data_IF_134070196575
#
_entry.id   IF_134070196575
#
_cell.length_a   1.000
_cell.length_b   1.000
_cell.length_c   1.000
_cell.angle_alpha   90.00
_cell.angle_beta   90.00
_cell.angle_gamma   90.00
#
_symmetry.space_group_name_H-M   'P 1'
#
loop_
_entity.id
_entity.type
_entity.pdbx_description
1 polymer ?
#
# COMPACT_ATOMS: atom_id res chain seq x y z
N UNK A 1 4.56 32.98 66.40
CA UNK A 1 5.58 32.38 65.92
C UNK A 1 6.01 30.53 65.37
N UNK A 2 5.84 29.61 66.31
CA UNK A 2 6.10 28.67 66.13
C UNK A 2 4.95 28.12 64.76
N UNK A 3 3.41 28.57 64.79
CA UNK A 3 2.42 28.29 63.92
C UNK A 3 3.25 28.69 62.37
N UNK A 4 4.03 29.61 61.98
CA UNK A 4 4.35 30.68 60.80
C UNK A 4 5.11 29.79 60.32
N UNK A 5 6.03 29.02 61.57
CA UNK A 5 7.38 28.72 60.73
C UNK A 5 7.17 27.58 59.92
N UNK A 6 6.00 27.05 60.81
CA UNK A 6 5.46 25.30 60.30
C UNK A 6 4.95 25.55 59.03
N UNK A 7 3.96 26.86 58.62
CA UNK A 7 3.42 26.90 56.97
C UNK A 7 4.25 27.54 56.39
N UNK A 8 5.79 27.89 56.25
CA UNK A 8 6.69 28.35 55.96
C UNK A 8 7.52 27.15 55.15
N UNK A 9 7.35 26.11 55.92
CA UNK A 9 8.30 25.02 55.75
C UNK A 9 7.16 23.78 54.75
N UNK A 10 6.05 23.62 54.73
CA UNK A 10 5.21 23.13 54.44
C UNK A 10 4.70 23.79 52.98
N UNK A 11 4.74 24.84 52.50
CA UNK A 11 5.01 26.02 51.28
C UNK A 11 6.65 25.48 50.53
N UNK A 12 7.02 25.61 51.87
CA UNK A 12 8.76 25.04 50.94
C UNK A 12 8.66 23.86 50.36
N UNK A 13 8.40 22.49 51.37
CA UNK A 13 8.34 21.43 50.55
C UNK A 13 7.24 21.18 49.36
N UNK A 14 6.19 21.66 48.91
CA UNK A 14 5.11 21.83 48.13
C UNK A 14 5.81 22.38 46.66
N UNK A 15 6.60 23.57 47.06
CA UNK A 15 7.37 24.01 45.84
C UNK A 15 8.67 22.82 45.61
N UNK A 16 9.33 22.59 46.28
CA UNK A 16 10.57 21.68 45.96
C UNK A 16 9.93 20.66 45.20
N UNK A 17 8.85 20.34 45.72
CA UNK A 17 7.80 18.98 45.21
C UNK A 17 7.54 19.31 43.69
N UNK A 18 6.75 20.16 43.61
CA UNK A 18 7.16 20.83 42.06
C UNK A 18 7.24 21.12 41.09
N UNK A 19 8.78 21.63 41.77
CA UNK A 19 10.07 21.70 40.79
C UNK A 19 10.81 20.67 40.78
N UNK A 20 10.16 19.54 41.43
CA UNK A 20 10.98 18.28 41.01
C UNK A 20 10.25 17.77 39.88
N UNK A 21 8.96 17.76 39.69
CA UNK A 21 7.91 17.41 38.96
C UNK A 21 8.23 17.74 37.45
N UNK A 22 8.88 19.17 37.53
CA UNK A 22 8.90 20.11 35.88
C UNK A 22 9.61 19.42 35.06
N UNK A 23 10.98 18.79 35.87
CA UNK A 23 12.26 18.53 35.04
C UNK A 23 11.33 16.98 34.24
N UNK A 24 10.53 16.63 35.10
CA UNK A 24 10.31 14.88 34.94
C UNK A 24 9.28 14.96 33.44
N UNK A 25 8.49 16.22 33.11
CA UNK A 25 7.75 16.05 31.75
C UNK A 25 8.30 16.20 30.70
N UNK A 26 9.25 17.41 31.12
CA UNK A 26 10.38 18.04 30.09
C UNK A 26 11.62 16.55 29.17
N UNK A 27 11.86 16.07 30.52
CA UNK A 27 12.58 14.81 30.26
C UNK A 27 11.92 13.47 29.25
N UNK A 28 10.57 13.39 29.79
CA UNK A 28 9.71 12.35 29.15
C UNK A 28 9.52 13.17 27.47
N UNK A 29 8.98 14.18 27.24
CA UNK A 29 9.12 14.71 26.08
C UNK A 29 10.35 14.45 25.70
N UNK A 30 11.25 14.94 25.82
CA UNK A 30 12.62 15.06 25.12
C UNK A 30 12.72 13.58 24.67
N UNK A 31 12.83 12.78 25.72
CA UNK A 31 12.99 11.17 25.52
C UNK A 31 11.79 10.84 24.45
N UNK A 32 10.87 10.55 24.24
CA UNK A 32 9.53 10.66 22.97
C UNK A 32 9.50 11.53 22.26
N UNK A 33 10.59 12.36 22.09
CA UNK A 33 11.16 13.08 20.65
C UNK A 33 12.51 12.56 20.38
N UNK A 34 13.22 12.06 21.18
CA UNK A 34 14.26 11.02 20.79
C UNK A 34 14.31 9.75 20.75
N UNK A 35 12.85 8.97 20.63
CA UNK A 35 12.77 7.68 19.86
C UNK A 35 13.57 7.87 18.21
N UNK A 36 14.62 6.73 18.33
CA UNK A 36 15.19 6.08 17.74
C UNK A 36 14.50 5.74 16.29
N UNK A 37 15.02 6.37 14.56
CA UNK A 37 14.12 6.24 13.57
C UNK A 37 13.85 4.52 13.29
N UNK A 38 14.51 3.45 13.94
CA UNK A 38 14.98 1.80 14.07
C UNK A 38 13.65 1.31 14.59
N UNK A 39 12.92 1.85 15.48
CA UNK A 39 12.04 1.53 16.32
C UNK A 39 10.50 0.88 15.38
N UNK A 40 9.92 1.27 14.29
CA UNK A 40 9.07 0.99 13.21
C UNK A 40 9.00 -0.10 12.78
N UNK A 41 10.30 -0.87 12.78
CA UNK A 41 10.41 -2.10 11.58
C UNK A 41 11.11 -3.29 12.68
N UNK A 42 10.00 -4.07 12.73
CA UNK A 42 10.15 -5.03 13.43
C UNK A 42 10.54 -6.40 12.20
N UNK A 43 12.27 -6.75 12.03
CA UNK A 43 12.61 -7.47 11.18
C UNK A 43 12.75 -8.97 10.92
N UNK A 44 11.78 -9.41 12.60
CA UNK A 44 11.40 -10.96 12.52
C UNK A 44 10.14 -11.25 12.20
N UNK A 45 9.21 -10.45 11.32
CA UNK A 45 7.80 -11.00 10.62
C UNK A 45 8.24 -11.15 9.27
N UNK A 46 6.95 -11.57 9.17
CA UNK A 46 6.56 -12.23 7.64
C UNK A 46 5.42 -11.03 7.00
N UNK A 47 4.71 -10.63 7.43
CA UNK A 47 3.57 -9.59 6.61
C UNK A 47 3.48 -8.47 6.95
N UNK A 48 2.73 -7.49 5.99
CA UNK A 48 2.53 -6.21 6.10
C UNK A 48 2.87 -5.50 7.62
N UNK A 49 1.59 -5.86 8.22
CA UNK A 49 1.26 -5.71 9.30
C UNK A 49 2.06 -5.90 10.43
N UNK A 50 2.36 -6.80 10.45
CA UNK A 50 3.92 -7.50 11.43
C UNK A 50 5.30 -6.74 10.89
N UNK A 51 5.19 -6.83 10.23
CA UNK A 51 6.81 -5.91 9.81
C UNK A 51 6.69 -4.30 10.70
N UNK A 52 6.09 -3.94 9.91
CA UNK A 52 5.76 -1.98 10.39
C UNK A 52 4.99 -2.23 11.81
N UNK A 53 5.78 -1.14 12.71
CA UNK A 53 4.89 -1.44 13.87
C UNK A 53 4.36 0.15 13.93
N UNK A 54 2.24 0.57 14.63
CA UNK A 54 2.06 1.67 14.15
C UNK A 54 2.97 2.81 15.29
N UNK A 55 3.05 3.79 14.69
CA UNK A 55 3.86 5.36 15.63
C UNK A 55 3.65 5.22 16.75
N UNK A 56 4.29 5.82 17.75
CA UNK A 56 3.26 6.47 18.89
C UNK A 56 2.05 7.33 18.75
N UNK A 57 1.15 7.23 19.50
CA UNK A 57 -0.12 7.78 19.46
C UNK A 57 -0.96 7.30 18.23
N UNK A 58 -0.84 6.71 17.38
CA UNK A 58 -1.59 6.31 16.49
C UNK A 58 -2.18 3.96 16.67
N UNK A 59 -3.35 3.94 16.11
CA UNK A 59 -3.86 2.63 16.01
C UNK A 59 -4.30 2.26 14.62
N UNK A 60 -4.24 0.93 14.63
CA UNK A 60 -4.37 0.38 13.47
C UNK A 60 -6.21 0.38 13.21
N UNK A 61 -6.39 1.16 11.96
CA UNK A 61 -8.17 1.37 11.65
C UNK A 61 -8.52 -0.56 11.52
N UNK A 62 -9.61 -0.58 12.27
CA UNK A 62 -10.26 -2.05 12.08
C UNK A 62 -10.98 -2.24 10.59
N UNK A 63 -10.99 -3.53 10.05
CA UNK A 63 -11.92 -4.24 9.07
C UNK A 63 -12.43 -5.19 9.39
N UNK A 64 -13.22 -5.89 8.51
CA UNK A 64 -14.29 -7.00 8.33
C UNK A 64 -13.03 -8.10 8.18
N UNK A 65 -12.98 -9.09 9.04
CA UNK A 65 -12.26 -10.13 9.14
C UNK A 65 -12.71 -10.67 6.92
N UNK A 66 -12.27 -11.35 6.45
CA UNK A 66 -12.22 -11.50 5.26
C UNK A 66 -12.27 -10.58 3.71
N UNK A 67 -12.43 -9.82 4.35
CA UNK A 67 -12.20 -8.27 3.66
C UNK A 67 -11.30 -8.15 3.10
N UNK A 68 -11.42 -7.38 2.03
CA UNK A 68 -9.48 -7.25 0.56
C UNK A 68 -8.65 -6.64 1.87
N UNK A 69 -8.99 -5.49 2.50
CA UNK A 69 -7.89 -5.01 3.47
C UNK A 69 -7.61 -5.41 4.85
N UNK A 70 -8.25 -6.99 5.01
CA UNK A 70 -7.97 -7.32 6.01
C UNK A 70 -6.63 -8.45 5.24
N UNK A 71 -6.81 -8.67 4.31
CA UNK A 71 -6.23 -9.71 3.16
C UNK A 71 -4.77 -8.91 2.81
N UNK A 72 -4.70 -7.63 2.65
CA UNK A 72 -3.52 -6.90 2.33
C UNK A 72 -2.43 -6.85 3.57
N UNK A 73 -3.35 -6.03 4.96
CA UNK A 73 -2.46 -6.08 5.81
C UNK A 73 -1.85 -7.00 6.39
N UNK A 74 -2.33 -8.46 6.02
CA UNK A 74 -1.84 -9.24 6.55
C UNK A 74 -1.02 -10.34 5.40
N UNK A 75 -0.74 -9.52 4.37
CA UNK A 75 0.11 -10.18 2.63
C UNK A 75 1.24 -10.36 3.06
N UNK A 76 1.58 -11.85 3.18
CA UNK A 76 2.68 -12.42 3.36
C UNK A 76 4.00 -11.56 2.69
N UNK A 77 5.38 -11.57 3.45
CA UNK A 77 6.20 -10.68 3.26
C UNK A 77 7.44 -12.09 2.99
N UNK A 78 8.76 -11.63 2.42
CA UNK A 78 9.80 -12.30 2.25
C UNK A 78 10.72 -11.94 3.66
N UNK A 79 11.85 -12.84 4.07
CA UNK A 79 12.37 -12.35 5.33
C UNK A 79 12.66 -11.24 5.54
N UNK A 80 12.99 -9.93 6.05
CA UNK A 80 13.76 -8.82 5.81
C UNK A 80 15.10 -8.97 5.50
N UNK A 81 15.49 -7.76 4.54
CA UNK A 81 16.40 -7.88 4.32
C UNK A 81 16.53 -8.46 2.54
N UNK A 82 15.71 -9.03 2.23
CA UNK A 82 15.31 -9.77 0.89
C UNK A 82 15.44 -8.55 -0.16
N UNK A 83 16.48 -9.02 -0.95
CA UNK A 83 16.45 -7.74 -2.42
C UNK A 83 15.46 -7.97 -3.21
N UNK A 84 14.92 -6.60 -3.82
CA UNK A 84 14.21 -6.66 -5.03
C UNK A 84 14.67 -6.63 -6.05
N UNK A 85 14.36 -8.08 -6.88
CA UNK A 85 15.10 -8.93 -7.58
C UNK A 85 13.98 -8.20 -9.16
N UNK A 86 14.63 -7.76 -10.24
CA UNK A 86 14.15 -7.73 -11.91
C UNK A 86 13.56 -9.38 -11.94
N UNK A 87 12.71 -9.12 -13.20
CA UNK A 87 12.20 -10.27 -13.68
C UNK A 87 13.53 -11.35 -14.58
N UNK A 88 14.76 -10.81 -14.92
CA UNK A 88 15.92 -11.70 -14.97
C UNK A 88 16.57 -12.22 -14.20
N UNK A 89 15.92 -12.23 -13.13
CA UNK A 89 16.24 -12.31 -11.56
C UNK A 89 17.55 -11.56 -11.22
N UNK A 90 17.97 -10.53 -12.06
CA UNK A 90 19.07 -9.47 -11.14
C UNK A 90 18.52 -8.83 -10.24
N UNK A 91 19.89 -8.54 -9.26
CA UNK A 91 19.39 -7.19 -8.45
C UNK A 91 18.94 -6.04 -8.86
N UNK A 92 17.42 -5.31 -8.57
CA UNK A 92 17.59 -3.91 -8.68
C UNK A 92 18.50 -3.03 -7.99
N UNK A 93 18.70 -1.74 -8.74
CA UNK A 93 20.01 -1.15 -8.51
C UNK A 93 19.39 -0.57 -7.47
N UNK A 94 18.11 0.11 -7.07
CA UNK A 94 17.49 0.96 -5.75
C UNK A 94 16.77 0.06 -4.80
N UNK A 95 18.19 -0.52 -3.72
CA UNK A 95 17.64 -1.26 -2.72
C UNK A 95 17.30 -0.25 -1.32
N UNK A 96 17.67 0.77 -1.42
CA UNK A 96 17.11 1.69 -0.40
C UNK A 96 15.81 2.28 -0.21
N UNK A 97 14.97 1.92 -1.27
CA UNK A 97 13.74 2.58 -1.38
C UNK A 97 12.98 1.79 -0.67
N UNK A 98 13.07 0.30 -0.19
CA UNK A 98 12.24 -0.38 -0.01
C UNK A 98 12.16 -0.85 1.70
N UNK A 99 11.11 -1.67 2.19
CA UNK A 99 11.23 -2.39 3.71
C UNK A 99 11.16 -3.93 3.91
N UNK A 100 10.29 -4.14 2.64
CA UNK A 100 9.58 -5.80 2.56
C UNK A 100 9.84 -5.76 1.02
N UNK A 101 9.91 -7.07 0.79
CA UNK A 101 9.24 -7.40 -0.61
C UNK A 101 8.27 -8.91 -0.07
N UNK A 102 7.21 -8.41 -0.71
CA UNK A 102 5.62 -9.18 -1.04
C UNK A 102 6.23 -10.46 -1.53
N UNK A 103 5.69 -11.52 -1.16
CA UNK A 103 5.34 -13.06 -1.71
C UNK A 103 4.91 -13.05 -3.00
N UNK A 104 5.18 -12.41 -3.65
CA UNK A 104 4.57 -12.00 -5.15
C UNK A 104 4.98 -12.96 -6.24
N UNK A 105 5.36 -14.27 -6.67
CA UNK A 105 6.20 -14.38 -7.82
C UNK A 105 6.69 -13.19 -8.85
N UNK A 106 7.64 -12.93 -9.68
CA UNK A 106 8.05 -12.00 -10.62
C UNK A 106 8.19 -12.89 -11.92
N UNK A 107 7.22 -12.99 -12.82
CA UNK A 107 7.06 -13.84 -13.76
C UNK A 107 8.14 -13.43 -14.59
N UNK A 108 8.67 -14.22 -15.49
CA UNK A 108 10.18 -14.58 -16.31
C UNK A 108 9.78 -13.67 -17.55
N UNK A 109 8.37 -13.79 -17.92
CA UNK A 109 8.68 -13.07 -19.08
C UNK A 109 8.47 -11.62 -19.34
N UNK A 110 9.06 -10.99 -17.84
CA UNK A 110 8.72 -9.28 -17.83
C UNK A 110 7.50 -8.67 -18.23
N UNK A 111 6.26 -9.36 -17.98
CA UNK A 111 4.99 -8.69 -18.03
C UNK A 111 4.76 -8.37 -16.16
N UNK A 112 3.66 -8.13 -15.51
CA UNK A 112 3.25 -7.87 -14.23
C UNK A 112 4.26 -6.87 -14.10
N UNK A 113 4.06 -5.47 -14.69
CA UNK A 113 4.62 -4.18 -14.54
C UNK A 113 3.64 -3.60 -13.60
N UNK A 114 3.57 -2.56 -12.80
CA UNK A 114 3.27 -1.83 -11.51
C UNK A 114 1.36 -1.31 -11.25
N UNK A 115 0.97 -1.72 -12.32
CA UNK A 115 -0.95 -1.57 -12.15
C UNK A 115 -0.73 -3.20 -11.98
N UNK A 116 -0.19 -4.26 -12.96
CA UNK A 116 -0.73 -5.44 -12.76
C UNK A 116 -0.49 -6.47 -11.95
N UNK A 117 0.50 -5.82 -11.58
CA UNK A 117 0.96 -5.98 -9.78
C UNK A 117 -0.16 -6.30 -8.87
N UNK A 118 -0.87 -4.88 -8.86
CA UNK A 118 -2.24 -4.44 -8.31
C UNK A 118 -3.41 -5.12 -9.00
N UNK A 119 -3.53 -5.24 -9.98
CA UNK A 119 -4.56 -6.25 -10.70
C UNK A 119 -4.49 -7.60 -10.18
N UNK A 120 -3.14 -8.04 -10.27
CA UNK A 120 -3.03 -9.72 -9.49
C UNK A 120 -3.97 -9.59 -8.07
N UNK A 121 -2.86 -9.00 -7.54
CA UNK A 121 -2.99 -9.27 -5.58
C UNK A 121 -4.56 -9.04 -5.81
N UNK A 122 -5.56 -8.22 -6.31
CA UNK A 122 -6.78 -7.75 -6.32
C UNK A 122 -7.80 -9.13 -6.63
N UNK A 123 -7.38 -9.77 -7.77
CA UNK A 123 -7.70 -10.35 -8.58
C UNK A 123 -7.67 -12.07 -7.76
N UNK A 124 -6.36 -12.08 -7.22
CA UNK A 124 -6.44 -13.64 -6.54
C UNK A 124 -7.27 -13.64 -4.96
N UNK A 125 -7.15 -12.66 -4.69
CA UNK A 125 -7.88 -11.98 -3.87
C UNK A 125 -9.24 -12.50 -3.65
N UNK A 126 -10.11 -12.09 -4.83
CA UNK A 126 -11.55 -12.31 -5.37
C UNK A 126 -11.47 -13.58 -5.92
N UNK A 127 -10.55 -14.35 -6.40
CA UNK A 127 -10.49 -15.99 -6.51
C UNK A 127 -10.38 -16.83 -5.45
N UNK A 128 -9.80 -16.25 -4.33
CA UNK A 128 -9.63 -17.01 -3.25
C UNK A 128 -10.80 -17.28 -2.54
N UNK A 129 -11.54 -16.23 -2.27
CA UNK A 129 -13.33 -15.87 -1.70
C UNK A 129 -14.10 -16.38 -2.65
N UNK A 130 -14.11 -17.28 -3.84
CA UNK A 130 -15.12 -17.41 -4.59
C UNK A 130 -16.04 -16.17 -4.96
N UNK A 131 -15.54 -15.11 -5.46
CA UNK A 131 -16.22 -13.56 -6.13
C UNK A 131 -15.11 -13.77 -7.72
N UNK A 132 -15.32 -15.04 -8.31
CA UNK A 132 -14.86 -14.62 -9.50
C UNK A 132 -15.70 -14.00 -10.43
N UNK A 133 -16.98 -13.27 -10.22
CA UNK A 133 -17.58 -12.76 -11.38
C UNK A 133 -17.14 -11.03 -11.02
N UNK A 134 -16.75 -11.19 -10.16
CA UNK A 134 -16.42 -9.20 -9.72
C UNK A 134 -14.78 -9.34 -10.28
N UNK A 135 -14.02 -10.27 -11.00
CA UNK A 135 -12.75 -9.56 -11.99
C UNK A 135 -13.17 -9.37 -13.17
N UNK A 136 -12.63 -8.59 -13.31
CA UNK A 136 -12.69 -7.84 -14.89
C UNK A 136 -12.15 -6.34 -14.80
N UNK A 137 -11.71 -6.11 -15.76
CA UNK A 137 -10.93 -4.60 -16.21
C UNK A 137 -11.40 -4.21 -17.21
N UNK A 138 -11.00 -3.02 -17.59
CA UNK A 138 -11.09 -2.30 -19.15
C UNK A 138 -10.08 -2.30 -19.44
N UNK A 139 -9.63 -2.53 -20.82
CA UNK A 139 -8.96 -2.59 -22.16
C UNK A 139 -8.36 -0.93 -22.46
N UNK A 140 -7.47 -0.42 -22.26
CA UNK A 140 -7.03 1.10 -22.57
C UNK A 140 -7.88 1.45 -23.83
N UNK A 141 -8.13 0.91 -24.41
CA UNK A 141 -9.68 1.05 -25.72
C UNK A 141 -10.94 1.23 -25.18
N UNK A 142 -10.98 0.99 -23.26
CA UNK A 142 -12.03 1.02 -22.79
C UNK A 142 -13.42 -0.15 -22.94
N UNK A 143 -13.05 -1.16 -23.86
CA UNK A 143 -13.06 -2.61 -23.82
C UNK A 143 -13.62 -3.71 -22.30
N UNK A 144 -14.38 -3.75 -21.54
CA UNK A 144 -14.82 -4.27 -20.70
C UNK A 144 -14.14 -5.64 -20.76
N UNK A 145 -13.00 -6.65 -19.98
CA UNK A 145 -13.13 -7.66 -20.06
C UNK A 145 -12.76 -8.49 -19.46
N UNK A 146 -14.19 -9.18 -18.77
CA UNK A 146 -14.02 -9.77 -17.40
C UNK A 146 -13.69 -11.41 -17.54
N UNK A 147 -13.26 -11.61 -16.46
CA UNK A 147 -13.04 -13.29 -16.48
C UNK A 147 -14.06 -14.67 -16.34
N UNK A 148 -15.41 -13.81 -16.49
CA UNK A 148 -16.63 -15.17 -16.82
C UNK A 148 -16.57 -15.06 -17.96
N UNK A 149 -16.37 -14.26 -18.80
CA UNK A 149 -16.77 -14.23 -20.35
C UNK A 149 -15.30 -15.40 -21.20
N UNK A 150 -14.59 -14.64 -20.44
CA UNK A 150 -13.21 -15.13 -20.69
C UNK A 150 -13.14 -16.63 -20.74
N UNK A 151 -13.75 -17.30 -19.68
CA UNK A 151 -13.83 -18.72 -19.08
C UNK A 151 -14.70 -19.44 -19.82
N UNK A 152 -15.78 -18.75 -20.43
CA UNK A 152 -17.04 -19.30 -21.30
C UNK A 152 -16.56 -19.37 -22.72
N UNK A 153 -15.00 -19.19 -22.94
CA UNK A 153 -14.48 -19.03 -23.74
C UNK A 153 -14.63 -17.89 -25.28
N UNK A 154 -15.26 -16.80 -24.57
CA UNK A 154 -14.67 -15.28 -25.68
C UNK A 154 -13.25 -15.15 -25.58
N UNK A 155 -13.11 -14.62 -26.37
CA UNK A 155 -11.49 -13.95 -26.68
C UNK A 155 -11.78 -12.72 -27.61
N UNK A 156 -10.94 -11.46 -27.20
CA UNK A 156 -10.71 -10.31 -28.14
C UNK A 156 -10.28 -10.74 -29.34
N UNK A 157 -10.81 -9.82 -30.08
CA UNK A 157 -10.70 -9.46 -31.61
C UNK A 157 -10.73 -8.09 -32.02
N UNK A 158 -9.24 -7.76 -32.00
CA UNK A 158 -8.46 -6.87 -32.00
C UNK A 158 -8.68 -5.82 -33.52
N UNK A 159 -9.08 -5.08 -33.44
CA UNK A 159 -8.67 -4.36 -34.86
C UNK A 159 -8.35 -2.77 -34.91
N UNK A 160 -7.17 -2.51 -34.39
CA UNK A 160 -6.86 -1.46 -33.99
C UNK A 160 -7.43 -0.54 -33.04
N UNK A 161 -8.03 0.19 -32.40
CA UNK A 161 -8.92 1.16 -31.09
C UNK A 161 -10.05 0.16 -30.79
N UNK A 162 -10.77 -0.95 -31.75
CA UNK A 162 -12.08 -2.05 -31.96
C UNK A 162 -11.93 -3.18 -31.48
N UNK A 163 -12.77 -3.34 -30.17
CA UNK A 163 -12.21 -5.00 -29.84
C UNK A 163 -13.46 -5.25 -29.38
N UNK A 164 -14.17 -6.59 -30.28
CA UNK A 164 -15.13 -7.08 -30.07
C UNK A 164 -14.50 -8.41 -29.28
N UNK A 165 -15.73 -9.57 -28.50
CA UNK A 165 -15.64 -10.78 -28.00
C UNK A 165 -16.08 -11.43 -28.79
N UNK A 166 -15.47 -12.55 -29.37
CA UNK A 166 -15.92 -13.89 -30.28
C UNK A 166 -15.55 -14.81 -29.13
N UNK A 167 -17.08 -15.87 -29.07
CA UNK A 167 -16.53 -17.01 -28.93
C UNK A 167 -15.68 -18.17 -29.72
N UNK A 168 -14.46 -18.54 -28.94
CA UNK A 168 -13.38 -18.95 -29.93
C UNK A 168 -13.06 -19.86 -29.67
N UNK A 169 -12.87 -20.36 -27.99
CA UNK A 169 -12.25 -20.91 -27.22
C UNK A 169 -13.34 -22.08 -26.53
N UNK A 170 -12.97 -23.29 -26.27
CA UNK A 170 -13.87 -24.04 -25.34
C UNK A 170 -13.88 -23.56 -23.67
N UNK A 171 -15.06 -23.38 -23.19
CA UNK A 171 -15.32 -23.12 -21.79
C UNK A 171 -13.99 -23.96 -20.77
N UNK A 172 -13.26 -22.89 -19.70
CA UNK A 172 -12.52 -23.42 -19.18
C UNK A 172 -12.39 -22.37 -17.98
N UNK A 173 -12.72 -22.57 -16.52
CA UNK A 173 -12.90 -22.43 -15.12
C UNK A 173 -11.44 -22.70 -14.71
N UNK A 174 -10.59 -23.41 -15.04
CA UNK A 174 -9.34 -23.48 -14.19
C UNK A 174 -8.31 -22.37 -14.03
N UNK A 175 -7.67 -22.35 -12.66
CA UNK A 175 -7.15 -21.64 -12.36
C UNK A 175 -5.59 -21.21 -12.70
N UNK A 176 -5.16 -22.37 -13.95
CA UNK A 176 -4.22 -21.88 -14.81
C UNK A 176 -4.89 -20.90 -15.78
N UNK A 177 -6.40 -21.20 -16.57
CA UNK A 177 -6.82 -20.40 -17.50
C UNK A 177 -7.05 -19.06 -16.70
N UNK A 178 -6.93 -18.81 -15.42
CA UNK A 178 -6.94 -17.28 -15.00
C UNK A 178 -6.25 -16.95 -14.72
N UNK A 179 -4.53 -17.91 -15.19
CA UNK A 179 -3.29 -16.43 -14.98
C UNK A 179 -3.40 -16.27 -16.69
N UNK A 180 -3.81 -17.09 -17.62
CA UNK A 180 -3.34 -16.66 -19.10
C UNK A 180 -4.19 -15.37 -19.17
N UNK A 181 -5.68 -15.84 -18.27
CA UNK A 181 -6.68 -14.12 -18.46
C UNK A 181 -5.75 -12.93 -17.44
N UNK A 182 -5.63 -13.48 -16.93
CA UNK A 182 -4.37 -11.55 -16.28
C UNK A 182 -3.70 -11.81 -17.28
N UNK A 183 -2.54 -12.75 -18.16
CA UNK A 183 -1.50 -11.92 -18.78
C UNK A 183 -2.03 -11.48 -20.19
N UNK A 184 -3.23 -11.50 -20.79
CA UNK A 184 -3.81 -10.75 -21.33
C UNK A 184 -4.57 -9.30 -21.03
N UNK A 185 -4.92 -9.34 -19.54
CA UNK A 185 -5.23 -8.05 -19.05
C UNK A 185 -3.91 -7.57 -18.75
N UNK A 186 -2.97 -7.63 -19.06
CA UNK A 186 -1.41 -7.13 -18.65
C UNK A 186 -0.64 -6.08 -19.83
N UNK A 187 -1.70 -7.38 -21.23
CA UNK A 187 -1.15 -6.59 -22.30
C UNK A 187 -1.76 -5.18 -23.01
N UNK A 188 -3.11 -5.43 -22.42
CA UNK A 188 -3.89 -4.24 -22.95
C UNK A 188 -4.66 -3.58 -21.78
N UNK A 189 -4.32 -3.76 -20.78
CA UNK A 189 -4.52 -2.95 -19.38
C UNK A 189 -3.78 -2.11 -18.77
N UNK A 190 -3.81 -0.92 -17.98
CA UNK A 190 -2.43 -0.47 -17.14
C UNK A 190 -2.70 0.57 -16.27
N UNK A 191 -1.64 1.19 -15.93
CA UNK A 191 -1.75 2.01 -15.23
C UNK A 191 -3.19 3.39 -15.55
N UNK A 192 -3.32 3.79 -17.29
CA UNK A 192 -3.97 4.48 -17.68
C UNK A 192 -5.08 4.22 -17.73
N UNK A 193 -5.74 2.79 -17.97
CA UNK A 193 -7.12 1.92 -17.90
C UNK A 193 -7.63 2.20 -17.05
N UNK A 194 -6.76 1.89 -15.53
CA UNK A 194 -7.24 1.74 -14.14
C UNK A 194 -7.71 3.19 -13.72
N UNK A 195 -7.21 4.59 -14.00
CA UNK A 195 -7.08 6.01 -14.19
C UNK A 195 -8.32 6.03 -14.59
N UNK A 196 -8.78 5.76 -15.58
CA UNK A 196 -9.99 5.95 -16.68
C UNK A 196 -11.65 5.42 -15.85
N UNK A 197 -11.05 3.94 -15.62
CA UNK A 197 -12.24 3.32 -15.56
C UNK A 197 -12.52 2.87 -13.61
N UNK A 198 -11.41 3.72 -12.45
CA UNK A 198 -11.71 3.38 -11.07
C UNK A 198 -12.41 4.44 -10.98
N UNK A 199 -13.52 4.94 -9.85
CA UNK A 199 -13.66 5.67 -8.91
C UNK A 199 -12.63 6.57 -8.18
N UNK A 200 -12.66 7.70 -8.59
CA UNK A 200 -11.86 8.70 -7.88
C UNK A 200 -12.28 8.75 -6.69
N UNK A 201 -11.36 8.90 -5.63
CA UNK A 201 -11.60 9.78 -4.50
C UNK A 201 -11.04 10.99 -4.17
N UNK A 202 -11.98 12.04 -4.33
CA UNK A 202 -12.02 12.73 -4.22
C UNK A 202 -11.28 13.82 -2.61
N UNK A 203 -11.06 13.26 -1.74
CA UNK A 203 -10.37 13.64 -0.10
C UNK A 203 -9.88 12.40 0.51
N UNK A 204 -8.67 12.89 0.89
CA UNK A 204 -7.78 12.37 1.39
C UNK A 204 -8.10 11.54 3.18
N UNK A 205 -9.10 11.92 3.80
CA UNK A 205 -9.17 11.26 5.09
C UNK A 205 -10.48 10.23 4.41
N UNK A 206 -11.14 9.98 3.30
CA UNK A 206 -11.86 8.71 3.17
C UNK A 206 -11.05 7.98 2.46
N UNK A 207 -9.51 8.25 2.72
CA UNK A 207 -8.53 6.75 2.28
C UNK A 207 -8.47 5.79 2.73
N UNK A 208 -8.60 4.28 2.66
CA UNK A 208 -8.81 3.34 3.03
C UNK A 208 -7.40 2.43 2.71
N UNK A 209 -7.39 1.22 2.85
CA UNK A 209 -6.62 -0.05 2.71
C UNK A 209 -7.34 -0.63 0.84
N UNK A 210 -6.53 -1.13 0.50
CA UNK A 210 -6.51 -1.08 -1.19
C UNK A 210 -6.90 -0.06 -2.29
N UNK A 211 -6.70 1.04 -1.79
CA UNK A 211 -7.11 2.36 -2.46
C UNK A 211 -5.47 2.56 -3.12
N UNK A 212 -5.52 3.13 -4.19
CA UNK A 212 -4.29 3.69 -4.74
C UNK A 212 -4.22 4.68 -5.32
N UNK A 213 -3.11 5.37 -5.10
CA UNK A 213 -2.43 6.73 -5.39
C UNK A 213 -1.70 6.48 -7.20
N UNK A 214 -2.19 7.07 -7.67
CA UNK A 214 -2.15 7.04 -9.35
C UNK A 214 -2.04 8.10 -10.11
N UNK A 215 -1.28 8.06 -11.06
CA UNK A 215 -1.01 8.82 -12.32
C UNK A 215 -1.06 8.17 -13.32
N UNK A 216 -2.43 8.18 -14.26
CA UNK A 216 -2.27 7.57 -15.55
C UNK A 216 -1.61 8.34 -16.84
N UNK A 217 -1.39 7.44 -17.96
CA UNK A 217 -0.70 7.81 -18.74
C UNK A 217 0.59 6.95 -19.43
N UNK A 218 1.66 7.35 -20.20
CA UNK A 218 2.13 7.05 -20.34
C UNK A 218 4.10 7.37 -21.05
N UNK A 219 4.40 8.07 -20.29
CA UNK A 219 4.81 7.23 -18.40
C UNK A 219 3.81 7.46 -17.51
N UNK A 220 3.25 6.49 -16.84
CA UNK A 220 2.09 6.47 -15.63
C UNK A 220 2.99 5.71 -14.26
N UNK A 221 2.25 5.73 -13.29
CA UNK A 221 2.80 5.26 -12.42
C UNK A 221 1.51 5.11 -11.08
N UNK A 222 1.68 3.62 -10.39
CA UNK A 222 1.04 3.56 -9.60
C UNK A 222 1.27 2.59 -8.31
N UNK A 223 0.79 3.00 -6.93
CA UNK A 223 0.88 2.37 -5.92
C UNK A 223 -0.45 2.14 -5.20
N UNK A 224 -0.65 1.39 -4.21
CA UNK A 224 -1.74 0.62 -3.19
C UNK A 224 -1.23 0.16 -1.76
N UNK A 225 -2.30 1.55 -1.47
CA UNK A 225 -2.50 1.01 0.17
C UNK A 225 -2.36 -0.10 0.61
N UNK A 226 -1.13 -0.67 2.03
CA UNK A 226 -1.41 -2.15 2.13
C UNK A 226 -1.73 -2.05 3.61
N UNK A 227 -1.70 -0.96 4.20
CA UNK A 227 -2.25 -0.37 5.62
C UNK A 227 -2.13 0.39 6.33
N UNK A 228 -2.82 1.00 7.22
CA UNK A 228 -3.48 2.21 7.97
C UNK A 228 -3.51 2.12 9.40
N UNK A 229 -2.91 3.27 10.09
CA UNK A 229 -3.30 3.54 11.33
C UNK A 229 -3.98 5.03 11.22
N UNK A 230 -4.38 5.44 12.08
CA UNK A 230 -5.25 6.72 12.75
C UNK A 230 -4.93 6.82 14.12
N UNK A 231 -4.72 8.59 14.42
CA UNK A 231 -4.61 8.99 15.94
C UNK A 231 -5.44 9.59 16.55
N UNK A 232 -5.77 10.13 17.32
CA UNK A 232 -7.06 10.68 18.01
C UNK A 232 -7.90 11.30 17.48
N UNK A 233 -7.17 12.13 16.96
CA UNK A 233 -7.34 13.37 15.98
C UNK A 233 -7.69 13.19 14.45
N UNK A 234 -7.68 11.84 14.20
CA UNK A 234 -8.41 10.99 13.23
C UNK A 234 -7.80 11.24 12.08
N UNK A 235 -6.08 11.46 12.11
CA UNK A 235 -5.11 11.63 10.68
C UNK A 235 -4.78 10.44 10.80
N UNK A 236 -4.20 10.34 9.68
CA UNK A 236 -3.73 8.17 9.15
C UNK A 236 -3.00 8.52 8.53
N UNK A 237 -2.15 7.50 8.88
CA UNK A 237 -0.81 7.49 7.92
C UNK A 237 -1.13 5.69 7.44
N UNK A 238 -0.18 5.65 6.25
CA UNK A 238 -0.39 4.64 5.45
C UNK A 238 1.08 3.65 4.85
N UNK A 239 0.71 2.66 4.57
CA UNK A 239 1.91 2.06 4.49
C UNK A 239 1.60 1.74 2.53
N UNK A 240 2.40 1.92 1.82
CA UNK A 240 2.48 2.03 0.37
C UNK A 240 3.26 0.71 -0.07
N UNK A 241 2.84 -0.23 -0.95
CA UNK A 241 3.40 -1.18 -2.25
C UNK A 241 3.28 -0.78 -3.37
N UNK A 242 4.29 -1.41 -4.34
CA UNK A 242 4.32 -0.90 -5.59
C UNK A 242 4.97 -2.16 -6.06
N UNK A 243 4.71 -2.50 -7.61
CA UNK A 243 5.46 -2.81 -8.63
C UNK A 243 6.35 -1.56 -9.67
N UNK A 244 6.78 -2.02 -10.44
CA UNK A 244 7.81 -1.14 -11.43
C UNK A 244 7.63 -1.48 -12.58
N UNK A 245 8.16 -0.88 -13.59
CA UNK A 245 8.24 -1.03 -15.22
C UNK A 245 9.71 -0.39 -15.69
N UNK A 246 10.52 -1.57 -15.89
CA UNK A 246 9.76 -3.10 -16.27
C UNK A 246 9.59 -3.90 -15.09
N UNK A 247 8.94 -5.14 -14.85
CA UNK A 247 8.78 -5.90 -14.06
C UNK A 247 10.29 -6.51 -12.61
N UNK A 248 8.85 -6.47 -11.66
CA UNK A 248 10.51 -6.44 -10.84
C UNK A 248 9.18 -6.92 -9.56
N UNK A 249 10.43 -7.10 -8.33
CA UNK A 249 9.78 -7.91 -6.71
C UNK A 249 8.51 -6.71 -6.53
N UNK A 250 7.71 -7.34 -6.22
CA UNK A 250 6.38 -6.04 -5.46
C UNK A 250 7.25 -6.02 -4.13
N UNK A 251 6.82 -4.60 -3.62
CA UNK A 251 7.82 -4.35 -2.72
C UNK A 251 6.76 -3.22 -1.59
N UNK A 252 7.11 -3.38 -0.17
CA UNK A 252 6.56 -2.06 0.34
C UNK A 252 7.46 -0.71 0.62
N UNK A 253 7.19 0.19 0.22
CA UNK A 253 8.10 1.42 0.35
C UNK A 253 8.51 2.00 1.12
N UNK A 254 9.47 2.39 0.99
CA UNK A 254 10.24 3.21 1.84
C UNK A 254 9.92 5.00 2.17
N UNK A 255 9.33 5.44 3.31
CA UNK A 255 9.29 6.87 3.40
C UNK A 255 10.42 7.60 3.36
N UNK A 256 11.28 8.34 2.58
CA UNK A 256 12.42 8.69 2.59
C UNK A 256 12.26 10.40 3.24
N UNK A 257 11.20 11.01 3.28
CA UNK A 257 11.16 12.26 3.47
C UNK A 257 10.67 12.26 4.92
N UNK A 258 10.39 11.41 5.31
CA UNK A 258 10.02 11.92 6.85
C UNK A 258 10.30 10.29 7.83
N UNK A 259 11.74 10.61 8.40
CA UNK A 259 12.82 9.61 9.17
C UNK A 259 11.29 9.52 10.35
N UNK A 260 11.05 10.22 10.89
CA UNK A 260 10.10 9.55 12.15
C UNK A 260 9.31 8.97 12.56
N UNK A 261 8.47 9.10 10.65
CA UNK A 261 7.70 7.98 10.52
C UNK A 261 7.86 7.21 9.37
N UNK A 262 8.50 6.87 9.42
CA UNK A 262 9.01 6.14 7.98
C UNK A 262 8.87 4.45 8.66
N UNK A 263 8.47 3.87 8.02
CA UNK A 263 7.95 3.64 6.29
C UNK A 263 6.53 4.11 6.40
N UNK A 264 6.02 5.00 7.12
CA UNK A 264 4.47 5.76 7.22
C UNK A 264 4.66 6.47 6.19
N UNK A 265 3.32 6.85 5.17
CA UNK A 265 3.28 7.93 4.46
C UNK A 265 1.99 8.82 4.82
N UNK A 266 2.31 10.34 5.34
CA UNK A 266 0.51 11.16 4.80
C UNK A 266 0.58 11.01 3.65
N UNK A 267 -0.53 11.07 3.39
CA UNK A 267 -1.44 11.41 2.21
C UNK A 267 -2.06 12.73 1.76
N UNK A 268 -1.98 13.35 1.03
CA UNK A 268 -3.18 14.68 0.69
C UNK A 268 -3.43 14.30 -0.52
N UNK A 269 -4.65 14.84 -1.23
CA UNK A 269 -5.20 15.34 -2.21
C UNK A 269 -3.93 16.46 -2.82
N UNK A 270 -3.88 16.28 -4.23
CA UNK A 270 -3.29 17.53 -5.21
C UNK A 270 -1.51 17.46 -4.43
N UNK A 271 -1.18 16.95 -3.49
CA UNK A 271 0.19 17.19 -2.54
C UNK A 271 1.29 16.33 -3.67
N UNK A 272 2.48 17.18 -3.28
CA UNK A 272 3.71 15.82 -3.93
C UNK A 272 4.08 15.02 -3.03
N UNK A 273 4.00 13.59 -3.20
CA UNK A 273 4.37 12.69 -2.71
C UNK A 273 6.02 11.87 -3.43
N UNK A 274 6.37 11.84 -2.71
CA UNK A 274 8.28 10.90 -3.34
C UNK A 274 7.86 9.74 -2.57
N UNK A 275 7.56 8.79 -3.88
CA UNK A 275 7.62 7.37 -3.01
C UNK A 275 8.62 6.26 -3.96
N UNK A 276 9.84 5.85 -2.98
CA UNK A 276 11.27 5.57 -4.00
C UNK A 276 11.49 6.40 -4.72
N UNK A 277 11.34 6.21 -5.66
CA UNK A 277 12.14 6.43 -6.99
C UNK A 277 11.27 6.72 -8.16
N UNK A 278 10.08 7.47 -7.48
CA UNK A 278 9.14 8.12 -7.97
C UNK A 278 8.25 9.44 -7.63
N UNK A 279 8.41 10.86 -8.16
CA UNK A 279 7.30 11.35 -7.46
C UNK A 279 6.30 11.59 -8.29
N UNK A 280 4.93 11.57 -7.56
CA UNK A 280 4.06 12.07 -7.89
C UNK A 280 3.40 13.30 -7.47
N UNK A 281 3.55 14.66 -8.33
CA UNK A 281 3.69 15.85 -8.28
C UNK A 281 2.24 16.38 -8.22
N UNK A 282 1.22 15.40 -8.40
CA UNK A 282 -0.51 16.04 -8.10
C UNK A 282 -1.16 14.55 -7.55
N UNK A 283 -1.27 14.07 -6.30
CA UNK A 283 -1.39 13.18 -5.36
C UNK A 283 -3.10 13.17 -6.56
N UNK A 284 -3.05 11.52 -6.97
CA UNK A 284 -4.54 11.34 -6.99
C UNK A 284 -4.66 10.41 -6.88
N UNK A 285 -6.35 9.63 -6.61
CA UNK A 285 -6.34 8.91 -5.83
C UNK A 285 -7.84 7.77 -6.41
N UNK A 286 -7.44 6.86 -6.40
CA UNK A 286 -8.66 5.79 -7.41
C UNK A 286 -8.91 4.31 -6.23
N UNK A 287 -10.11 3.75 -6.17
CA UNK A 287 -10.71 2.53 -5.76
C UNK A 287 -10.86 1.54 -6.78
N UNK A 288 -10.62 0.36 -6.13
CA UNK A 288 -11.61 -0.90 -6.97
C UNK A 288 -12.92 -0.61 -6.87
N UNK A 289 -13.96 -0.97 -7.75
CA UNK A 289 -15.49 -1.39 -7.37
C UNK A 289 -15.60 -2.45 -6.70
#
# INVERSE_FOLDING_TARGET
MKKLLLSILILCSLFVVAYQFKPVKQVVELVAAKAEPSQLINKDSTTIKSRVNAPLGYQRADYAKGSFQEYLRNYKLKPYGTQIINYDDSPYFWQRGHIGVLEVPVPKNGLQQCADALIRIRSEYLWDNNRMDEIGFNFTSGHYCSWIKYAEGYRPQINGNKVTFIKSAAANHSKNNFYKYLNLIYMYSGTLSLFNELPAIENARDLKIGDMLIKGGSPGHIVMIGDEVVNAEGEKLFLLFQGNTPAQSVHLVKNLEDAHISPWYQLEKGAVVPVSNYTFYDAKFVRFK
#
